data_IF_349715638387
#
_entry.id   IF_349715638387
#
_cell.length_a   1.000
_cell.length_b   1.000
_cell.length_c   1.000
_cell.angle_alpha   90.00
_cell.angle_beta   90.00
_cell.angle_gamma   90.00
#
_symmetry.space_group_name_H-M   'P 1'
#
loop_
_entity.id
_entity.type
_entity.pdbx_description
1 polymer ?
#
# COMPACT_ATOMS: atom_id res chain seq x y z
N UNK A 1 7.17 9.81 -20.27
CA UNK A 1 7.76 8.81 -19.22
C UNK A 1 7.39 7.55 -19.96
N UNK A 2 8.17 6.62 -19.84
CA UNK A 2 7.87 4.81 -20.67
C UNK A 2 7.43 4.32 -18.77
N UNK A 3 5.98 3.93 -18.74
CA UNK A 3 5.52 3.16 -17.77
C UNK A 3 6.70 2.47 -17.03
N UNK A 4 8.02 1.94 -17.50
CA UNK A 4 8.73 0.81 -16.88
C UNK A 4 9.69 1.40 -16.09
N UNK A 5 10.03 2.98 -16.58
CA UNK A 5 11.12 3.40 -15.56
C UNK A 5 10.38 3.91 -14.14
N UNK A 6 9.40 4.16 -14.36
CA UNK A 6 8.55 4.81 -12.94
C UNK A 6 8.25 3.42 -12.33
N UNK A 7 8.23 2.37 -12.51
CA UNK A 7 7.79 1.09 -11.79
C UNK A 7 9.06 0.48 -11.12
N UNK A 8 10.49 1.22 -12.13
CA UNK A 8 11.63 0.33 -11.30
C UNK A 8 11.70 1.73 -10.59
N UNK A 9 11.83 2.83 -10.36
CA UNK A 9 11.82 3.92 -9.29
C UNK A 9 10.97 3.46 -8.35
N UNK A 10 9.89 3.14 -8.66
CA UNK A 10 9.21 2.90 -7.70
C UNK A 10 9.35 1.63 -6.70
N UNK A 11 9.72 0.41 -7.12
CA UNK A 11 10.72 -0.61 -6.86
C UNK A 11 11.50 0.10 -5.72
N UNK A 12 12.49 0.65 -6.65
CA UNK A 12 13.61 1.15 -5.56
C UNK A 12 13.40 2.24 -4.57
N UNK A 13 12.61 2.88 -4.50
CA UNK A 13 11.75 4.04 -3.99
C UNK A 13 11.03 2.57 -2.21
N UNK A 14 10.76 2.30 -2.29
CA UNK A 14 10.50 0.95 -1.97
C UNK A 14 11.02 0.30 -0.73
N UNK A 15 12.14 -0.33 -1.73
CA UNK A 15 13.49 -0.91 -1.00
C UNK A 15 14.11 0.06 -0.19
N UNK A 16 14.56 1.25 -0.23
CA UNK A 16 14.74 1.91 0.51
C UNK A 16 14.10 2.61 1.68
N UNK A 17 13.03 2.42 1.64
CA UNK A 17 11.71 2.74 3.16
C UNK A 17 12.32 1.67 4.40
N UNK A 18 12.80 0.55 3.90
CA UNK A 18 12.67 0.24 5.44
C UNK A 18 13.90 0.40 6.17
N UNK A 19 15.48 0.78 5.29
CA UNK A 19 16.59 1.72 6.02
C UNK A 19 16.10 2.98 6.62
N UNK A 20 15.15 3.68 5.46
CA UNK A 20 14.90 5.17 6.60
C UNK A 20 13.90 4.87 7.41
N UNK A 21 12.64 3.72 7.53
CA UNK A 21 12.27 3.60 8.25
C UNK A 21 12.70 3.22 10.06
N UNK A 22 14.31 2.55 9.82
CA UNK A 22 14.51 1.83 11.10
C UNK A 22 15.24 3.32 11.65
N UNK A 23 16.24 4.34 10.89
CA UNK A 23 16.38 5.36 11.44
C UNK A 23 15.50 6.39 11.91
N UNK A 24 13.92 6.35 11.71
CA UNK A 24 13.21 7.24 12.11
C UNK A 24 12.36 6.49 13.36
N UNK A 25 12.58 5.20 13.98
CA UNK A 25 11.86 4.41 14.91
C UNK A 25 11.59 5.63 16.10
N UNK A 26 12.14 6.82 16.63
CA UNK A 26 11.09 7.53 17.08
C UNK A 26 9.96 8.50 16.94
N UNK A 27 9.69 7.98 15.56
CA UNK A 27 8.67 8.70 14.89
C UNK A 27 7.37 8.39 14.66
N UNK A 28 6.02 8.41 15.24
CA UNK A 28 4.55 7.38 15.30
C UNK A 28 4.51 7.32 13.57
N UNK A 29 3.99 5.99 13.55
CA UNK A 29 4.18 5.50 12.14
C UNK A 29 2.92 6.10 11.57
N UNK A 30 1.82 6.50 11.88
CA UNK A 30 0.80 7.66 11.18
C UNK A 30 1.00 8.67 10.88
N UNK A 31 1.73 9.52 12.01
CA UNK A 31 2.47 10.80 11.52
C UNK A 31 3.36 10.80 10.32
N UNK A 32 4.13 9.47 10.57
CA UNK A 32 5.37 9.26 9.11
C UNK A 32 4.71 8.94 8.11
N UNK A 33 3.38 8.23 7.50
CA UNK A 33 2.54 8.37 7.43
C UNK A 33 1.84 9.34 6.72
N UNK A 34 0.94 10.12 7.26
CA UNK A 34 0.49 11.48 7.07
C UNK A 34 1.61 12.66 6.73
N UNK A 35 2.75 12.98 7.10
CA UNK A 35 3.52 13.86 6.02
C UNK A 35 4.18 13.16 4.91
N UNK A 36 4.70 11.98 5.07
CA UNK A 36 4.77 11.29 3.50
C UNK A 36 3.54 11.77 1.98
N UNK A 37 2.21 11.46 2.79
CA UNK A 37 1.27 11.20 2.13
C UNK A 37 0.69 13.14 1.41
N UNK A 38 1.16 13.90 2.51
CA UNK A 38 0.85 14.99 2.71
C UNK A 38 2.46 16.32 1.45
N UNK A 39 3.33 15.54 1.77
CA UNK A 39 4.44 15.89 0.96
C UNK A 39 4.34 15.11 -0.71
N UNK A 40 4.23 14.01 -0.61
CA UNK A 40 3.54 13.25 -1.94
C UNK A 40 2.56 14.09 -2.80
N UNK A 41 1.40 14.82 -1.94
CA UNK A 41 0.22 15.44 -3.02
C UNK A 41 1.15 16.59 -3.32
N UNK A 42 1.85 17.04 -3.08
CA UNK A 42 2.69 18.50 -3.13
C UNK A 42 3.29 18.49 -4.50
N UNK A 43 4.19 16.83 -4.67
CA UNK A 43 4.76 16.57 -5.87
C UNK A 43 3.60 16.70 -7.18
N UNK A 44 2.60 16.18 -6.87
CA UNK A 44 1.33 16.02 -7.81
C UNK A 44 0.74 17.46 -8.19
N UNK A 45 1.02 18.81 -7.47
CA UNK A 45 0.57 20.05 -7.71
C UNK A 45 1.45 20.68 -9.10
N UNK A 46 2.84 20.22 -9.53
CA UNK A 46 3.61 20.51 -10.52
C UNK A 46 2.72 19.75 -11.80
N UNK A 47 2.93 18.11 -11.48
CA UNK A 47 2.60 17.32 -12.81
C UNK A 47 1.24 17.77 -12.89
N UNK A 48 0.09 18.56 -12.20
CA UNK A 48 -1.00 18.81 -13.02
C UNK A 48 -1.29 20.00 -13.61
N UNK A 49 0.00 20.57 -13.27
CA UNK A 49 0.04 22.04 -14.21
C UNK A 49 -0.70 23.18 -13.20
N UNK A 50 -0.37 23.32 -12.29
CA UNK A 50 -0.83 24.09 -10.84
C UNK A 50 -2.56 24.16 -11.00
N UNK A 51 -2.97 23.33 -12.03
CA UNK A 51 -4.68 23.13 -11.94
C UNK A 51 -5.37 22.88 -11.32
N UNK A 52 -5.61 22.85 -9.97
CA UNK A 52 -6.26 22.86 -8.56
C UNK A 52 -7.35 21.57 -9.19
N UNK A 53 -8.49 22.26 -10.15
CA UNK A 53 -9.46 21.82 -10.70
C UNK A 53 -9.31 19.89 -10.81
N UNK A 54 -7.69 19.63 -11.51
CA UNK A 54 -7.00 18.34 -11.67
C UNK A 54 -7.01 18.01 -10.43
N UNK A 55 -6.55 18.15 -9.43
CA UNK A 55 -6.55 17.47 -8.38
C UNK A 55 -7.53 16.99 -7.45
N UNK A 56 -8.99 17.57 -7.72
CA UNK A 56 -10.03 17.61 -7.14
C UNK A 56 -10.42 15.99 -7.75
N UNK A 57 -10.45 14.82 -6.63
CA UNK A 57 -10.71 13.68 -7.36
C UNK A 57 -12.73 13.40 -6.89
N UNK A 58 -13.13 12.74 -8.05
CA UNK A 58 -14.51 12.12 -7.82
C UNK A 58 -14.97 11.65 -6.44
N UNK A 59 -15.68 11.24 -5.61
CA UNK A 59 -16.35 11.40 -4.89
C UNK A 59 -15.54 9.65 -4.48
N UNK A 60 -16.20 8.51 -5.64
CA UNK A 60 -15.42 7.56 -5.56
C UNK A 60 -14.33 7.44 -5.71
N UNK A 61 -13.44 7.98 -5.86
CA UNK A 61 -11.92 7.68 -6.08
C UNK A 61 -11.15 7.99 -5.05
N UNK A 62 -11.87 9.51 -4.40
CA UNK A 62 -11.35 9.86 -3.25
C UNK A 62 -11.65 8.92 -1.55
N UNK A 63 -13.06 8.12 -2.09
CA UNK A 63 -13.41 6.95 -0.86
C UNK A 63 -12.15 5.86 -1.07
N UNK A 64 -12.15 5.32 -2.52
CA UNK A 64 -11.36 4.28 -2.54
C UNK A 64 -10.11 4.20 -2.17
N UNK A 65 -9.44 5.95 -2.47
CA UNK A 65 -7.97 6.12 -1.97
C UNK A 65 -7.97 6.25 -0.42
N UNK A 66 -9.07 6.90 0.32
CA UNK A 66 -8.55 6.68 1.83
C UNK A 66 -9.31 5.62 2.24
N UNK A 67 -9.74 4.89 2.07
CA UNK A 67 -10.33 3.29 2.15
C UNK A 67 -9.02 2.89 2.35
N UNK A 68 -8.14 2.79 1.28
CA UNK A 68 -7.09 1.83 0.92
C UNK A 68 -6.05 2.45 1.51
N UNK A 69 -5.65 3.68 1.38
CA UNK A 69 -4.14 4.32 2.07
C UNK A 69 -4.85 4.13 3.56
N UNK A 70 -5.75 4.68 3.95
CA UNK A 70 -5.50 4.55 5.72
C UNK A 70 -6.03 3.56 6.60
N UNK A 71 -6.84 2.54 6.01
CA UNK A 71 -7.51 1.38 5.98
C UNK A 71 -6.34 0.30 6.05
N UNK A 72 -5.39 0.65 4.90
CA UNK A 72 -4.28 -0.61 4.74
C UNK A 72 -3.03 -0.20 6.09
N UNK A 73 -2.97 0.73 6.08
CA UNK A 73 -2.14 1.41 7.29
C UNK A 73 -2.25 1.50 8.87
N UNK A 74 -3.85 1.43 8.99
CA UNK A 74 -4.16 1.22 10.36
C UNK A 74 -4.26 -0.44 10.33
N UNK A 75 -4.66 -1.37 9.79
CA UNK A 75 -4.70 -2.60 9.99
C UNK A 75 -3.10 -2.90 10.14
N UNK A 76 -2.23 -2.69 8.77
CA UNK A 76 -0.79 -3.30 9.47
C UNK A 76 0.02 -2.61 10.33
N UNK A 77 -0.24 -1.54 10.96
CA UNK A 77 -0.32 -1.19 12.84
C UNK A 77 -0.64 -2.07 13.73
N UNK A 78 -2.26 -2.16 13.34
CA UNK A 78 -2.95 -3.69 14.53
C UNK A 78 -1.97 -4.42 14.04
N UNK A 79 -1.57 -5.02 12.98
CA UNK A 79 -1.24 -6.19 12.58
C UNK A 79 0.63 -6.31 13.24
N UNK A 80 1.36 -5.15 13.27
CA UNK A 80 2.61 -4.91 14.11
C UNK A 80 2.40 -5.11 15.39
N UNK A 81 1.21 -4.56 15.99
CA UNK A 81 1.17 -4.68 17.71
C UNK A 81 0.96 -6.02 17.97
N UNK A 82 0.25 -6.81 17.15
CA UNK A 82 -0.30 -7.93 17.67
C UNK A 82 0.18 -8.96 17.46
N UNK A 83 1.49 -8.96 16.56
CA UNK A 83 2.22 -10.24 16.10
C UNK A 83 3.66 -10.08 15.90
N UNK A 84 4.55 -10.63 15.70
CA UNK A 84 5.90 -10.11 15.06
C UNK A 84 6.10 -9.74 14.48
N UNK A 85 6.49 -8.49 14.27
CA UNK A 85 6.66 -7.57 13.19
C UNK A 85 7.04 -8.18 11.89
N UNK A 86 8.18 -9.26 11.67
CA UNK A 86 8.63 -9.92 10.76
C UNK A 86 7.87 -10.81 9.84
N UNK A 87 6.91 -11.42 11.15
CA UNK A 87 6.06 -12.51 10.70
C UNK A 87 4.16 -11.92 9.71
N UNK A 88 4.00 -11.25 10.73
CA UNK A 88 3.25 -9.69 10.35
C UNK A 88 2.86 -9.50 8.78
N UNK A 89 4.01 -8.94 8.48
CA UNK A 89 5.28 -8.11 7.50
C UNK A 89 4.70 -9.38 5.73
N UNK A 90 5.66 -10.77 6.64
CA UNK A 90 5.17 -11.84 5.64
C UNK A 90 3.91 -11.80 5.01
N UNK A 91 2.67 -12.07 6.44
CA UNK A 91 1.41 -12.29 5.94
C UNK A 91 1.11 -10.89 4.93
N UNK A 92 1.11 -9.87 5.08
CA UNK A 92 0.81 -8.56 4.43
C UNK A 92 1.58 -8.84 3.27
N UNK A 93 2.86 -9.07 2.73
CA UNK A 93 2.97 -9.42 1.51
C UNK A 93 2.71 -10.68 0.62
N UNK A 94 1.41 -11.27 0.98
CA UNK A 94 0.43 -11.91 0.43
C UNK A 94 -0.35 -10.95 -0.92
N UNK A 95 -0.62 -9.70 -0.56
CA UNK A 95 -1.12 -8.26 -1.43
C UNK A 95 -0.84 -8.59 -3.24
N UNK A 96 0.52 -9.02 -3.50
CA UNK A 96 0.70 -8.71 -4.94
C UNK A 96 0.17 -10.08 -5.38
N UNK A 97 0.20 -11.45 -4.76
CA UNK A 97 -0.96 -12.69 -4.90
C UNK A 97 -2.16 -12.27 -5.10
N UNK A 98 -3.02 -11.31 -4.32
CA UNK A 98 -3.93 -11.15 -4.28
C UNK A 98 -4.80 -10.31 -5.12
N UNK A 99 -3.64 -9.02 -5.38
CA UNK A 99 -3.78 -8.46 -6.73
C UNK A 99 -4.08 -9.70 -8.27
N UNK A 100 -3.07 -10.03 -8.05
CA UNK A 100 -3.03 -10.75 -9.56
C UNK A 100 -4.49 -11.66 -9.52
N UNK A 101 -5.06 -12.25 -8.47
CA UNK A 101 -6.26 -13.48 -8.13
C UNK A 101 -7.45 -12.61 -8.21
N UNK A 102 -7.12 -11.31 -7.40
CA UNK A 102 -8.33 -10.54 -7.65
C UNK A 102 -9.09 -9.98 -9.15
N UNK A 103 -7.47 -9.43 -9.94
CA UNK A 103 -7.45 -9.20 -11.03
C UNK A 103 -8.79 -9.25 -12.16
N UNK A 104 -9.30 -10.12 -11.86
CA UNK A 104 -9.99 -10.72 -12.79
C UNK A 104 -11.33 -10.42 -12.45
N UNK A 105 -12.09 -9.92 -11.24
CA UNK A 105 -13.07 -9.52 -10.49
C UNK A 105 -13.20 -7.98 -10.41
N UNK A 106 -12.14 -7.20 -10.86
CA UNK A 106 -12.22 -6.13 -11.17
C UNK A 106 -11.76 -5.40 -12.43
N UNK A 107 -11.02 -6.20 -13.36
CA UNK A 107 -11.04 -5.65 -14.44
C UNK A 107 -11.89 -6.61 -15.67
N UNK A 108 -12.98 -6.03 -16.18
CA UNK A 108 -13.38 -6.52 -17.07
C UNK A 108 -12.31 -7.17 -18.51
N UNK A 109 -12.35 -8.15 -18.60
CA UNK A 109 -11.41 -8.85 -20.01
C UNK A 109 -10.14 -9.70 -19.49
N UNK A 110 -9.94 -9.09 -18.24
CA UNK A 110 -8.64 -9.68 -18.00
C UNK A 110 -8.83 -11.35 -17.73
N UNK A 111 -7.89 -12.37 -18.02
CA UNK A 111 -8.35 -13.58 -17.42
C UNK A 111 -6.64 -14.35 -16.90
N UNK A 112 -6.42 -15.02 -15.79
CA UNK A 112 -5.59 -14.98 -15.28
C UNK A 112 -4.85 -16.61 -16.06
N UNK A 113 -3.98 -15.92 -16.43
CA UNK A 113 -2.64 -17.33 -17.16
C UNK A 113 -2.32 -17.86 -16.34
N UNK A 114 -1.41 -18.92 -16.63
CA UNK A 114 -0.58 -19.94 -15.68
C UNK A 114 0.43 -19.10 -15.26
N UNK A 115 0.62 -18.07 -16.28
CA UNK A 115 1.79 -17.99 -16.38
C UNK A 115 1.99 -16.63 -14.84
N UNK A 116 0.69 -16.46 -14.54
CA UNK A 116 0.59 -15.38 -13.32
C UNK A 116 0.80 -16.49 -12.69
N UNK A 117 0.02 -17.27 -12.19
CA UNK A 117 0.22 -18.02 -11.10
C UNK A 117 1.42 -18.51 -10.54
N UNK A 118 2.59 -19.17 -11.84
CA UNK A 118 3.93 -19.28 -11.57
C UNK A 118 4.22 -18.15 -10.84
N UNK A 119 4.45 -17.18 -11.76
CA UNK A 119 5.14 -15.57 -10.89
C UNK A 119 4.49 -15.24 -9.81
N UNK A 120 3.12 -15.56 -9.41
CA UNK A 120 3.17 -15.23 -7.83
C UNK A 120 3.18 -16.19 -6.97
N UNK A 121 3.42 -17.41 -7.06
CA UNK A 121 3.59 -18.52 -6.26
C UNK A 121 5.73 -18.46 -6.02
N UNK A 122 6.23 -17.89 -7.46
CA UNK A 122 7.31 -17.83 -7.30
C UNK A 122 8.00 -16.31 -6.46
N UNK A 123 7.68 -15.40 -6.81
CA UNK A 123 7.98 -14.18 -5.94
C UNK A 123 7.49 -14.06 -5.02
N UNK A 124 6.37 -15.12 -4.17
CA UNK A 124 5.91 -15.20 -2.54
C UNK A 124 6.83 -15.98 -2.01
N UNK A 125 7.17 -17.49 -2.87
CA UNK A 125 8.58 -17.84 -1.95
C UNK A 125 9.73 -17.18 -2.11
N UNK A 126 9.49 -16.86 -2.71
CA UNK A 126 11.00 -15.71 -3.06
C UNK A 126 11.24 -14.45 -1.67
N UNK A 127 10.22 -13.48 -1.31
CA UNK A 127 9.94 -13.20 -0.03
C UNK A 127 9.82 -13.74 0.85
N UNK A 128 9.13 -14.63 0.83
CA UNK A 128 9.28 -16.05 2.17
C UNK A 128 10.36 -16.51 2.72
N UNK A 129 11.30 -16.57 1.52
CA UNK A 129 12.66 -17.38 1.67
C UNK A 129 13.33 -16.38 2.39
N UNK A 130 13.44 -15.00 1.50
CA UNK A 130 14.02 -13.78 2.01
C UNK A 130 14.13 -13.60 3.41
N UNK A 131 12.38 -13.66 3.79
CA UNK A 131 12.36 -13.43 5.11
C UNK A 131 12.84 -13.92 6.70
N UNK A 132 12.49 -15.20 5.54
CA UNK A 132 12.38 -16.39 7.12
C UNK A 132 13.99 -16.93 7.22
N UNK A 133 14.82 -16.61 6.20
CA UNK A 133 16.47 -17.10 6.06
C UNK A 133 17.21 -16.28 7.26
N UNK A 134 16.50 -15.17 8.06
CA UNK A 134 16.90 -14.85 9.30
C UNK A 134 16.45 -14.45 10.65
N UNK A 135 14.73 -15.23 10.77
CA UNK A 135 14.49 -15.53 12.12
C UNK A 135 13.86 -16.43 12.11
N UNK A 136 13.45 -17.00 13.53
CA UNK A 136 12.87 -17.87 14.32
C UNK A 136 11.54 -17.80 14.17
N UNK A 137 10.85 -19.20 13.87
CA UNK A 137 9.16 -19.04 13.77
C UNK A 137 8.89 -19.11 14.82
N UNK A 138 8.60 -18.51 15.86
CA UNK A 138 7.18 -18.57 16.67
C UNK A 138 6.30 -18.83 16.72
N UNK A 139 6.06 -19.95 17.01
CA UNK A 139 4.89 -20.91 16.73
C UNK A 139 3.50 -20.58 17.71
N UNK A 140 2.61 -20.04 17.15
CA UNK A 140 1.45 -19.87 17.83
C UNK A 140 0.40 -18.76 16.43
N UNK A 141 -0.86 -18.98 16.87
CA UNK A 141 -1.73 -18.16 16.38
C UNK A 141 -1.94 -16.62 17.21
N UNK A 142 -1.53 -15.38 16.37
CA UNK A 142 -1.07 -14.49 16.87
C UNK A 142 -2.58 -13.70 15.87
N UNK A 143 -3.64 -12.66 16.57
CA UNK A 143 -4.81 -11.63 16.00
C UNK A 143 -4.05 -11.26 15.20
N UNK A 144 -2.44 -10.83 15.09
CA UNK A 144 -1.79 -9.79 14.19
C UNK A 144 -1.97 -10.40 13.23
N UNK A 145 -1.54 -11.63 12.77
CA UNK A 145 -1.86 -12.60 11.67
C UNK A 145 -3.15 -11.89 10.91
N UNK A 146 -4.23 -12.15 11.34
CA UNK A 146 -5.60 -11.70 11.05
C UNK A 146 -5.39 -10.07 10.20
N UNK A 147 -4.91 -9.28 11.10
CA UNK A 147 -5.07 -7.57 10.81
C UNK A 147 -4.05 -7.88 9.80
N UNK A 148 -2.87 -8.23 9.25
CA UNK A 148 -1.37 -7.99 8.48
C UNK A 148 -2.62 -8.73 6.91
N UNK A 149 -3.39 -9.81 7.08
CA UNK A 149 -4.13 -10.68 6.25
C UNK A 149 -5.44 -9.19 5.80
N UNK A 150 -6.04 -8.50 6.58
CA UNK A 150 -6.88 -7.75 6.27
C UNK A 150 -6.19 -6.37 5.31
N UNK A 151 -5.04 -6.18 5.83
CA UNK A 151 -4.42 -4.98 5.10
C UNK A 151 -3.96 -5.30 3.61
N UNK A 152 -3.40 -6.56 3.41
CA UNK A 152 -3.02 -7.28 2.05
C UNK A 152 -4.05 -7.11 1.37
N UNK A 153 -5.75 -7.73 1.85
CA UNK A 153 -6.72 -7.56 1.15
C UNK A 153 -7.42 -6.13 0.66
N UNK A 154 -7.11 -5.13 2.01
CA UNK A 154 -7.11 -3.47 1.57
C UNK A 154 -6.23 -3.39 0.32
N UNK A 155 -4.96 -3.63 0.36
CA UNK A 155 -3.98 -3.34 -0.22
C UNK A 155 -4.82 -3.80 -1.81
N UNK A 156 -4.67 -4.72 -2.15
CA UNK A 156 -4.97 -5.73 -2.81
C UNK A 156 -6.10 -4.99 -3.76
N UNK A 157 -6.61 -4.84 -3.13
CA UNK A 157 -9.00 -4.54 -3.21
C UNK A 157 -8.45 -3.00 -4.04
N UNK A 158 -7.37 -1.40 -3.17
CA UNK A 158 -7.77 -0.83 -3.65
C UNK A 158 -6.78 -0.21 -4.56
N UNK A 159 -5.77 -1.45 -4.83
CA UNK A 159 -5.03 -1.18 -6.05
C UNK A 159 -5.71 -1.58 -7.33
N UNK A 160 -6.27 -2.42 -7.47
CA UNK A 160 -7.30 -3.05 -8.32
C UNK A 160 -8.79 -1.74 -8.52
N UNK A 161 -9.27 -1.53 -7.48
CA UNK A 161 -10.34 -0.17 -7.61
C UNK A 161 -9.79 1.13 -8.44
N UNK A 162 -8.15 1.16 -7.92
CA UNK A 162 -7.85 2.42 -8.14
C UNK A 162 -7.75 1.83 -9.82
N UNK A 163 -7.54 1.12 -10.39
CA UNK A 163 -7.01 0.44 -11.94
C UNK A 163 -8.45 0.80 -12.60
N UNK A 164 -9.41 0.35 -12.00
CA UNK A 164 -10.99 0.17 -12.60
C UNK A 164 -11.60 1.72 -12.96
N UNK A 165 -11.35 2.69 -12.09
CA UNK A 165 -11.50 3.89 -11.91
C UNK A 165 -10.69 4.77 -12.80
N UNK A 166 -9.98 4.90 -13.23
CA UNK A 166 -8.14 4.71 -14.14
C UNK A 166 -8.98 6.05 -15.08
N UNK A 167 -10.14 6.52 -15.31
CA UNK A 167 -10.34 7.66 -16.17
C UNK A 167 -10.81 8.91 -15.45
N UNK A 168 -10.01 8.67 -14.75
CA UNK A 168 -9.31 10.09 -13.66
C UNK A 168 -8.31 10.17 -14.07
N UNK A 169 -7.58 11.55 -14.22
CA UNK A 169 -6.27 12.11 -14.46
C UNK A 169 -4.91 11.52 -13.24
N UNK A 170 -4.14 11.57 -13.74
CA UNK A 170 -3.17 11.01 -12.78
C UNK A 170 -2.72 12.03 -11.44
N UNK A 171 -3.26 13.16 -11.64
CA UNK A 171 -3.16 14.31 -11.12
C UNK A 171 -4.23 14.02 -9.74
N UNK A 172 -5.41 13.03 -10.24
CA UNK A 172 -5.95 12.81 -8.72
C UNK A 172 -5.44 12.59 -7.66
N UNK A 173 -4.63 11.57 -7.82
CA UNK A 173 -3.40 11.02 -7.06
C UNK A 173 -2.72 11.59 -5.78
N UNK A 174 -2.94 13.32 -6.09
CA UNK A 174 -2.43 14.36 -5.10
C UNK A 174 -3.35 14.73 -4.55
N UNK A 175 -5.01 14.81 -4.83
CA UNK A 175 -6.10 14.75 -4.01
C UNK A 175 -6.08 13.48 -2.90
N UNK A 176 -6.28 12.34 -3.23
CA UNK A 176 -6.96 11.79 -1.95
C UNK A 176 -5.37 11.26 -1.21
N UNK A 177 -4.28 11.63 -1.90
CA UNK A 177 -3.07 11.35 -0.90
C UNK A 177 -3.19 12.25 -0.01
N UNK A 178 -3.48 13.63 -0.37
CA UNK A 178 -3.57 14.77 0.33
C UNK A 178 -4.34 14.83 1.91
N UNK A 179 -6.02 14.07 1.34
CA UNK A 179 -6.98 14.16 1.69
C UNK A 179 -6.89 12.40 3.27
N UNK A 180 -5.93 11.33 2.95
CA UNK A 180 -5.64 10.44 3.47
C UNK A 180 -4.40 11.21 4.18
N UNK A 181 -3.65 11.70 3.87
CA UNK A 181 -2.38 12.25 4.49
C UNK A 181 -3.24 13.21 6.00
N UNK A 182 -3.65 13.81 5.38
CA UNK A 182 -4.70 14.93 7.02
C UNK A 182 -5.00 13.72 7.89
N UNK A 183 -6.39 12.83 7.18
CA UNK A 183 -6.89 11.79 7.88
C UNK A 183 -5.67 11.21 9.16
N UNK A 184 -4.24 10.67 8.25
CA UNK A 184 -3.56 10.05 8.86
C UNK A 184 -3.09 10.64 10.07
N UNK A 185 -2.79 12.30 9.92
CA UNK A 185 -2.57 13.13 10.82
C UNK A 185 -3.37 13.38 12.07
N UNK A 186 -4.64 13.22 11.73
CA UNK A 186 -5.88 13.34 12.59
C UNK A 186 -5.90 12.14 13.33
N UNK A 187 -5.78 10.86 13.32
CA UNK A 187 -5.77 9.59 13.57
C UNK A 187 -4.81 9.41 14.49
N UNK A 188 -3.09 9.83 14.10
CA UNK A 188 -2.14 10.45 15.11
C UNK A 188 -2.37 10.84 16.36
N UNK A 189 -3.04 12.14 16.61
CA UNK A 189 -3.46 12.96 17.29
C UNK A 189 -4.56 12.55 18.42
N UNK A 190 -4.94 11.55 17.85
CA UNK A 190 -6.53 10.83 18.44
C UNK A 190 -5.84 9.47 19.11
N UNK A 191 -5.01 8.44 18.41
CA UNK A 191 -4.55 7.12 18.70
C UNK A 191 -3.08 7.23 18.58
N UNK A 192 -2.12 7.55 18.54
CA UNK A 192 -0.76 7.86 19.44
C UNK A 192 -0.68 9.38 20.02
#
# INVERSE_FOLDING_TARGET
MRSDLAALAAVLLWGSLASLAISLDTVPPLLMTGIGLVVGSLIALPVSGFRIRRLIPRKRVLLVGVYGLLGYHFALFAGLQNAPSVQANLVNYLWPILVVLLAPLFIKGTSLTYKHWIAGILGFSGAALAILSGTELVGGFAVGYVYAGIAALIFSSYSLMSKSLADSPTAAVGGYSFVAGVLSIGAHLVFE
#
